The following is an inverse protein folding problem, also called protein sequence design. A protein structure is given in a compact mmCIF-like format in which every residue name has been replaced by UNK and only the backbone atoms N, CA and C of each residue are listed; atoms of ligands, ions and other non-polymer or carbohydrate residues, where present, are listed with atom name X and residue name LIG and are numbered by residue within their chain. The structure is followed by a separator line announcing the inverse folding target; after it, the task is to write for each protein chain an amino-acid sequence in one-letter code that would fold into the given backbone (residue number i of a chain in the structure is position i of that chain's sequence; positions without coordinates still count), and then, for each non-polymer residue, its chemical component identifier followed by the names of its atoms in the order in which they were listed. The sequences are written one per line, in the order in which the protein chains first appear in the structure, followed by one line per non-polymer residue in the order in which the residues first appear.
data_IF_146703254505
#
_entry.id   IF_146703254505
#
_cell.length_a   1.000
_cell.length_b   1.000
_cell.length_c   1.000
_cell.angle_alpha   90.00
_cell.angle_beta   90.00
_cell.angle_gamma   90.00
#
_symmetry.space_group_name_H-M   'P 1'
#
loop_
_entity.id
_entity.type
_entity.pdbx_description
1 polymer ?
#
# COMPACT_ATOMS: atom_id res chain seq x y z
N UNK A 1 1.10 24.99 -0.74
CA UNK A 1 0.84 24.05 -1.52
C UNK A 1 2.74 23.47 -0.97
N UNK A 2 3.58 24.33 -1.26
CA UNK A 2 5.14 23.65 -1.33
C UNK A 2 5.31 22.59 -0.32
N UNK A 3 4.89 23.64 1.07
CA UNK A 3 5.13 22.42 2.32
C UNK A 3 4.51 21.15 2.27
N UNK A 4 3.69 21.27 1.67
CA UNK A 4 2.32 20.02 1.94
C UNK A 4 3.69 18.88 1.07
N UNK A 5 3.67 19.13 -0.06
CA UNK A 5 4.55 18.86 -1.41
C UNK A 5 6.13 17.97 -0.79
N UNK A 6 6.58 19.04 -0.11
CA UNK A 6 8.00 18.70 0.66
C UNK A 6 7.88 17.68 1.92
N UNK A 7 6.87 17.88 2.46
CA UNK A 7 6.71 17.04 3.55
C UNK A 7 6.41 15.69 3.06
N UNK A 8 5.41 15.33 1.89
CA UNK A 8 5.24 14.10 1.06
C UNK A 8 6.11 13.77 0.92
N UNK A 9 6.90 14.24 0.12
CA UNK A 9 8.56 13.77 -0.71
C UNK A 9 9.39 13.02 0.26
N UNK A 10 9.39 13.91 1.30
CA UNK A 10 10.26 13.14 2.92
C UNK A 10 9.44 12.41 2.99
N UNK A 11 8.42 12.06 3.40
CA UNK A 11 7.38 11.23 4.12
C UNK A 11 7.91 9.63 2.96
N UNK A 12 7.56 9.97 1.68
CA UNK A 12 7.66 9.08 0.74
C UNK A 12 9.61 8.01 0.58
N UNK A 13 10.19 9.28 0.84
CA UNK A 13 11.70 8.54 0.80
C UNK A 13 12.07 8.00 2.32
N UNK A 14 11.37 8.43 3.61
CA UNK A 14 11.20 8.07 4.54
C UNK A 14 10.44 6.65 4.86
N UNK A 15 9.79 6.32 3.84
CA UNK A 15 9.15 4.70 4.28
C UNK A 15 10.12 3.73 3.21
N UNK A 16 10.67 3.89 2.42
CA UNK A 16 11.84 3.00 1.83
C UNK A 16 13.56 3.05 2.91
N UNK A 17 13.16 4.21 3.42
CA UNK A 17 14.59 3.39 4.76
C UNK A 17 14.06 3.17 5.90
N UNK A 18 13.20 3.47 6.25
CA UNK A 18 12.12 2.36 7.34
C UNK A 18 12.27 0.69 7.20
N UNK A 19 12.96 0.02 7.68
CA UNK A 19 12.87 -1.57 7.18
C UNK A 19 11.49 -1.63 7.35
N UNK A 20 11.16 -0.98 8.52
CA UNK A 20 9.49 -1.93 8.48
C UNK A 20 8.26 -1.62 8.03
N UNK A 21 8.46 -0.75 7.25
CA UNK A 21 7.78 -0.31 6.15
C UNK A 21 7.75 -0.62 4.69
N UNK A 22 9.69 -1.00 4.40
CA UNK A 22 9.66 -1.80 3.12
C UNK A 22 9.33 -3.04 3.20
N UNK A 23 9.58 -3.82 5.27
CA UNK A 23 8.80 -5.17 4.80
C UNK A 23 7.15 -4.88 4.48
N UNK A 24 6.41 -4.42 5.68
CA UNK A 24 5.27 -4.09 5.16
C UNK A 24 4.41 -4.08 3.72
N UNK A 25 4.89 -2.90 3.60
CA UNK A 25 4.75 -2.30 2.05
C UNK A 25 5.13 -3.38 0.73
N UNK A 26 6.09 -3.33 1.14
CA UNK A 26 7.20 -4.31 -0.28
C UNK A 26 6.90 -5.49 -0.51
N UNK A 27 8.15 -6.42 0.81
CA UNK A 27 8.93 -7.07 1.08
C UNK A 27 7.81 -8.24 0.93
N UNK A 28 6.62 -8.03 2.29
CA UNK A 28 6.28 -9.26 2.62
C UNK A 28 5.05 -9.37 0.93
N UNK A 29 4.44 -8.39 0.92
CA UNK A 29 2.92 -9.02 -0.13
C UNK A 29 3.81 -8.78 -1.28
N UNK A 30 5.13 -8.31 -1.94
CA UNK A 30 5.78 -9.51 -2.96
C UNK A 30 6.09 -10.81 -2.45
N UNK A 31 6.72 -11.09 -1.62
CA UNK A 31 7.12 -12.22 -1.37
C UNK A 31 5.94 -13.06 -1.25
N UNK A 32 4.56 -13.10 -0.71
CA UNK A 32 3.48 -13.61 -1.07
C UNK A 32 3.03 -13.75 -1.90
N UNK A 33 2.79 -12.75 -2.77
CA UNK A 33 2.22 -12.77 -3.76
C UNK A 33 3.25 -13.67 -5.10
N UNK A 34 4.58 -13.75 -4.65
CA UNK A 34 5.68 -14.90 -5.94
C UNK A 34 5.29 -16.40 -5.31
N UNK A 35 5.05 -16.34 -3.39
CA UNK A 35 4.76 -18.31 -3.62
C UNK A 35 3.31 -18.43 -3.81
N UNK A 36 2.31 -17.77 -3.63
CA UNK A 36 0.46 -18.11 -4.16
C UNK A 36 0.73 -18.03 -5.97
N UNK A 37 1.78 -17.21 -6.42
CA UNK A 37 1.55 -17.03 -7.58
C UNK A 37 2.23 -18.59 -7.95
N UNK A 38 3.06 -19.21 -7.56
CA UNK A 38 3.87 -20.39 -8.25
C UNK A 38 2.93 -21.58 -7.70
N UNK A 39 2.85 -21.67 -6.63
CA UNK A 39 1.63 -22.79 -5.81
C UNK A 39 0.42 -22.80 -6.42
N UNK A 40 -0.59 -21.49 -6.39
CA UNK A 40 -2.04 -21.27 -6.54
C UNK A 40 -2.31 -22.13 -7.66
N UNK A 41 -1.93 -21.46 -8.68
CA UNK A 41 -2.64 -22.00 -10.15
C UNK A 41 -1.94 -23.11 -10.60
N UNK A 42 -1.17 -24.19 -9.54
CA UNK A 42 -1.31 -25.64 -9.82
C UNK A 42 -1.82 -26.21 -8.98
N UNK A 43 -2.77 -25.70 -8.04
CA UNK A 43 -3.75 -26.39 -7.10
C UNK A 43 -5.28 -25.89 -7.64
N UNK A 44 -5.11 -25.04 -7.86
CA UNK A 44 -6.94 -24.58 -8.72
C UNK A 44 -6.33 -23.67 -10.21
N UNK A 45 -6.38 -24.17 -11.29
CA UNK A 45 -5.86 -23.83 -12.68
C UNK A 45 -7.19 -22.42 -12.98
N UNK A 46 -8.13 -21.92 -11.79
CA UNK A 46 -8.97 -20.84 -12.54
C UNK A 46 -8.22 -19.85 -11.50
N UNK A 47 -7.41 -20.29 -10.94
CA UNK A 47 -6.97 -19.33 -9.57
C UNK A 47 -6.13 -18.47 -10.70
N UNK A 48 -5.54 -18.50 -11.58
CA UNK A 48 -4.90 -17.54 -12.72
C UNK A 48 -6.03 -16.00 -13.16
N UNK A 49 -6.90 -16.68 -13.38
CA UNK A 49 -7.73 -15.61 -13.35
C UNK A 49 -8.07 -14.17 -11.88
N UNK A 50 -8.14 -15.06 -11.15
CA UNK A 50 -7.95 -13.92 -9.78
C UNK A 50 -6.85 -13.22 -9.04
N UNK A 51 -5.82 -14.24 -9.98
CA UNK A 51 -4.36 -13.72 -9.15
C UNK A 51 -4.21 -12.00 -8.83
N UNK A 52 -4.20 -11.83 -9.90
CA UNK A 52 -3.78 -10.33 -9.78
C UNK A 52 -4.72 -9.23 -9.19
N UNK A 53 -6.01 -9.57 -9.15
CA UNK A 53 -6.77 -8.77 -8.39
C UNK A 53 -6.75 -9.22 -6.92
N UNK A 54 -6.60 -10.65 -6.31
CA UNK A 54 -6.18 -11.34 -4.87
C UNK A 54 -4.81 -10.74 -4.40
N UNK A 55 -3.90 -10.51 -5.15
CA UNK A 55 -2.93 -10.06 -4.58
C UNK A 55 -2.69 -8.41 -4.39
N UNK A 56 -3.28 -7.30 -5.20
CA UNK A 56 -3.60 -6.43 -5.07
C UNK A 56 -4.51 -6.44 -3.73
N UNK A 57 -5.25 -6.57 -3.66
CA UNK A 57 -6.31 -6.54 -2.35
C UNK A 57 -5.28 -6.75 -1.34
N UNK A 58 -4.79 -8.16 -1.47
CA UNK A 58 -3.70 -8.54 -0.30
C UNK A 58 -2.49 -7.74 0.30
N UNK A 59 -2.34 -6.86 -0.58
CA UNK A 59 -1.21 -5.80 -0.63
C UNK A 59 -1.40 -4.44 0.00
N UNK A 60 -2.92 -4.51 -0.68
CA UNK A 60 -3.66 -2.82 0.38
C UNK A 60 -4.28 -3.35 1.96
N UNK A 61 -4.10 -4.62 2.18
CA UNK A 61 -4.49 -5.11 3.28
C UNK A 61 -3.19 -4.78 3.99
N UNK A 62 -1.87 -5.36 3.91
CA UNK A 62 -0.68 -5.19 4.50
C UNK A 62 -0.45 -3.65 4.50
N UNK A 63 -0.45 -3.22 3.31
CA UNK A 63 0.31 -1.62 3.98
C UNK A 63 -0.45 -0.94 4.52
N UNK A 64 -1.90 -0.90 4.25
CA UNK A 64 -2.87 0.02 5.12
C UNK A 64 -3.85 -0.45 6.20
N UNK A 65 -3.97 -1.43 6.63
CA UNK A 65 -3.95 -2.38 8.04
C UNK A 65 -3.04 -2.39 9.15
N UNK A 66 -2.08 -3.24 8.52
CA UNK A 66 -0.80 -3.91 9.28
C UNK A 66 0.35 -2.66 9.25
N UNK A 67 0.90 -2.40 7.70
CA UNK A 67 1.99 -1.14 8.29
C UNK A 67 1.31 0.52 8.45
N UNK A 68 0.44 1.08 8.16
CA UNK A 68 0.19 1.98 8.09
C UNK A 68 0.23 2.88 9.84
N UNK A 69 -0.59 2.25 10.74
CA UNK A 69 -1.27 2.73 11.90
C UNK A 69 0.26 2.90 12.78
N UNK A 70 1.42 1.46 12.25
CA UNK A 70 2.28 1.62 13.16
C UNK A 70 3.34 3.27 13.06
N UNK A 71 3.32 3.95 11.71
CA UNK A 71 3.50 5.21 11.29
C UNK A 71 3.04 6.50 12.63
N UNK A 72 1.61 6.00 12.47
CA UNK A 72 0.80 6.91 12.96
C UNK A 72 1.15 6.78 14.62
N UNK A 73 1.32 6.04 15.24
CA UNK A 73 1.68 5.71 16.72
C UNK A 73 3.08 5.84 16.76
N UNK A 74 4.17 5.78 16.47
CA UNK A 74 5.42 5.90 16.29
C UNK A 74 5.59 7.51 16.43
N UNK A 75 5.18 7.83 15.44
CA UNK A 75 5.15 9.48 15.07
C UNK A 75 4.38 10.50 16.19
N UNK A 76 2.88 9.75 16.45
CA UNK A 76 2.49 10.34 18.01
C UNK A 76 3.33 10.65 18.83
N UNK A 77 4.02 8.81 19.39
CA UNK A 77 5.01 8.38 20.65
C UNK A 77 5.93 9.64 20.62
N UNK A 78 6.42 9.37 19.84
CA UNK A 78 7.94 10.21 19.58
C UNK A 78 7.79 11.98 19.31
N UNK A 79 6.32 12.35 19.83
CA UNK A 79 6.29 13.91 19.69
C UNK A 79 6.00 14.38 18.39
N UNK A 80 6.31 14.05 17.56
CA UNK A 80 6.35 14.45 15.87
C UNK A 80 5.17 15.14 15.89
N UNK A 81 3.62 14.78 16.17
CA UNK A 81 2.65 15.78 15.80
C UNK A 81 2.56 16.83 16.95
N UNK A 82 2.86 16.33 17.94
CA UNK A 82 2.59 17.55 19.09
C UNK A 82 3.99 19.14 18.76
N UNK A 83 5.12 18.61 17.91
CA UNK A 83 5.94 19.41 17.08
C UNK A 83 5.20 19.77 16.23
N UNK A 84 4.62 19.47 15.09
CA UNK A 84 3.61 20.13 13.88
C UNK A 84 2.67 20.51 14.67
N UNK A 85 2.22 20.37 15.44
CA UNK A 85 0.93 21.01 16.29
C UNK A 85 1.49 22.54 16.93
N UNK A 86 1.86 22.26 17.26
CA UNK A 86 2.95 23.97 17.99
C UNK A 86 3.15 24.55 17.21
N UNK A 87 4.19 23.89 15.72
CA UNK A 87 4.49 24.84 14.29
C UNK A 87 3.63 25.14 13.54
N UNK A 88 2.14 24.78 14.32
CA UNK A 88 1.32 25.18 12.71
C UNK A 88 0.85 24.39 11.77
N UNK A 89 1.44 22.95 11.98
CA UNK A 89 0.97 22.29 10.64
C UNK A 89 0.03 21.91 11.13
N UNK A 90 -1.17 21.93 9.61
CA UNK A 90 -2.69 21.11 9.73
C UNK A 90 -2.56 19.82 9.62
N UNK A 91 -3.62 19.95 11.16
CA UNK A 91 -4.18 18.33 11.83
C UNK A 91 -4.32 17.32 10.07
N UNK A 92 -5.40 18.19 9.46
CA UNK A 92 -5.55 17.10 7.93
C UNK A 92 -4.33 16.81 7.29
N UNK A 93 -2.67 17.58 7.27
CA UNK A 93 -1.94 17.22 6.74
C UNK A 93 -1.14 15.82 7.37
N UNK A 94 -1.67 15.97 8.85
CA UNK A 94 -0.55 15.10 9.49
C UNK A 94 -0.63 14.10 9.47
N UNK A 95 -2.24 13.48 9.34
CA UNK A 95 -2.92 11.83 8.52
C UNK A 95 -2.88 11.83 7.59
N UNK A 96 -3.20 12.90 6.42
CA UNK A 96 -2.88 12.66 4.95
C UNK A 96 -1.77 12.33 4.25
N UNK A 97 -0.84 12.74 4.94
CA UNK A 97 0.51 12.80 4.23
C UNK A 97 0.97 11.05 4.52
N UNK A 98 0.64 10.29 5.66
CA UNK A 98 1.20 9.31 5.47
C UNK A 98 0.18 8.13 5.14
N UNK A 99 -0.88 8.42 5.43
CA UNK A 99 -2.38 7.82 4.20
C UNK A 99 -1.17 7.90 2.37
N UNK A 100 -1.39 8.86 2.08
CA UNK A 100 -0.86 9.02 0.64
C UNK A 100 -0.06 8.30 -0.02
N UNK A 101 1.25 8.46 1.25
CA UNK A 101 2.66 7.68 0.97
C UNK A 101 2.10 6.44 1.05
N UNK A 102 1.59 6.33 2.36
CA UNK A 102 1.18 4.00 2.36
C UNK A 102 0.07 3.89 0.93
N UNK A 103 -0.46 4.94 0.42
CA UNK A 103 -1.53 4.78 -1.25
C UNK A 103 -0.19 4.51 -2.54
N UNK A 104 0.64 5.23 -2.12
CA UNK A 104 1.57 5.58 -3.25
C UNK A 104 2.28 4.09 -3.76
N UNK A 105 2.96 3.86 -2.32
CA UNK A 105 3.81 2.32 -1.93
C UNK A 105 2.78 1.47 -2.75
N UNK A 106 1.62 1.24 -2.12
CA UNK A 106 0.53 0.05 -2.62
C UNK A 106 0.43 0.40 -4.27
N UNK A 107 0.06 0.99 -4.70
CA UNK A 107 0.33 1.71 -6.33
C UNK A 107 1.33 0.53 -6.73
N UNK A 108 2.25 1.11 -6.40
CA UNK A 108 3.80 0.78 -6.85
C UNK A 108 3.51 -1.14 -6.66
N UNK A 109 3.32 -1.72 -5.63
CA UNK A 109 3.65 -3.05 -5.46
C UNK A 109 1.88 -3.47 -6.40
N UNK A 110 0.99 -2.62 -6.27
CA UNK A 110 -0.01 -3.44 -7.57
C UNK A 110 0.25 -3.32 -8.87
N UNK A 111 1.15 -2.34 -9.41
CA UNK A 111 1.76 -2.32 -10.48
C UNK A 111 2.60 -3.16 -10.57
N UNK A 112 3.59 -3.42 -9.81
CA UNK A 112 4.80 -4.86 -9.79
C UNK A 112 4.17 -5.64 -10.65
N UNK A 113 2.45 -6.14 -9.58
CA UNK A 113 1.95 -7.31 -9.64
C UNK A 113 1.19 -7.82 -11.00
N UNK A 114 0.64 -6.56 -11.35
CA UNK A 114 -0.14 -6.20 -12.67
C UNK A 114 1.10 -6.68 -13.73
N UNK A 115 2.11 -6.31 -14.01
CA UNK A 115 3.14 -6.56 -15.07
C UNK A 115 3.77 -7.59 -14.87
N UNK A 116 4.03 -8.23 -13.67
CA UNK A 116 5.05 -9.29 -13.54
C UNK A 116 3.93 -10.59 -13.56
N UNK A 117 3.00 -10.65 -12.98
CA UNK A 117 2.15 -11.90 -12.63
C UNK A 117 1.68 -12.40 -14.31
N UNK A 118 1.27 -12.32 -15.61
CA UNK A 118 1.66 -12.41 -16.97
C UNK A 118 2.58 -13.26 -17.32
N UNK A 119 4.27 -12.47 -17.14
CA UNK A 119 5.21 -13.24 -17.47
C UNK A 119 5.66 -14.33 -16.71
N UNK A 120 5.22 -14.23 -15.15
CA UNK A 120 6.03 -15.47 -14.16
C UNK A 120 5.08 -16.36 -14.22
N UNK A 121 3.76 -16.23 -14.37
CA UNK A 121 2.97 -17.10 -13.57
C UNK A 121 1.67 -17.45 -14.63
N UNK A 122 2.09 -16.83 -16.23
CA UNK A 122 0.54 -16.69 -17.17
C UNK A 122 -0.53 -16.30 -16.99
N UNK A 123 -0.21 -15.39 -15.67
CA UNK A 123 -2.04 -14.88 -15.38
C UNK A 123 -2.53 -14.45 -16.25
N UNK A 124 -3.71 -14.48 -16.62
CA UNK A 124 -4.58 -13.51 -17.24
C UNK A 124 -4.79 -12.06 -17.01
N UNK A 125 -4.71 -11.09 -17.68
CA UNK A 125 -4.84 -9.88 -17.51
C UNK A 125 -6.54 -9.99 -17.45
N UNK A 126 -6.58 -8.61 -15.85
CA UNK A 126 -7.93 -8.73 -15.77
C UNK A 126 -9.16 -8.21 -17.21
N UNK A 127 -10.14 -8.33 -17.43
CA UNK A 127 -10.68 -8.18 -18.68
C UNK A 127 -10.99 -6.75 -18.47
N UNK A 128 -11.35 -6.24 -17.12
CA UNK A 128 -11.81 -5.48 -17.19
C UNK A 128 -10.94 -4.13 -16.09
N UNK A 129 -10.01 -3.64 -16.91
CA UNK A 129 -9.24 -2.78 -16.09
C UNK A 129 -9.89 -1.59 -14.97
N UNK A 130 -11.01 -1.10 -15.58
CA UNK A 130 -11.82 0.32 -14.89
C UNK A 130 -12.29 -0.46 -14.11
N UNK A 131 -12.65 -1.67 -13.68
CA UNK A 131 -13.30 -2.67 -12.22
C UNK A 131 -12.46 -2.80 -11.80
N UNK A 132 -10.77 -3.22 -11.76
CA UNK A 132 -10.02 -3.17 -11.16
C UNK A 132 -9.62 -2.41 -10.45
N UNK A 133 -9.09 -1.22 -11.32
CA UNK A 133 -8.95 0.50 -10.73
C UNK A 133 -10.35 1.01 -9.66
N UNK A 134 -11.50 1.02 -9.88
CA UNK A 134 -12.68 0.91 -9.38
C UNK A 134 -12.55 -0.04 -7.66
N UNK A 135 -12.55 -1.09 -7.81
CA UNK A 135 -11.91 -1.87 -6.66
C UNK A 135 -10.74 -1.69 -5.69
N UNK A 136 -9.21 -1.27 -6.60
CA UNK A 136 -8.42 -0.41 -5.56
C UNK A 136 -8.92 0.65 -5.18
N UNK A 137 -9.39 1.72 -5.88
CA UNK A 137 -9.60 2.71 -5.32
C UNK A 137 -11.04 2.37 -3.83
N UNK A 138 -11.78 1.71 -4.05
CA UNK A 138 -12.92 1.39 -3.16
C UNK A 138 -12.22 0.69 -1.25
N UNK A 139 -11.70 -0.35 -2.02
CA UNK A 139 -10.64 -1.13 -1.10
C UNK A 139 -9.45 -0.50 -0.71
N UNK A 140 -8.62 0.53 -0.89
CA UNK A 140 -7.81 1.51 -0.35
C UNK A 140 -8.30 2.62 0.35
N UNK A 141 -9.43 3.22 0.23
CA UNK A 141 -10.17 3.88 0.62
C UNK A 141 -10.37 3.55 2.08
N UNK A 142 -11.29 2.38 2.06
CA UNK A 142 -12.26 2.04 3.00
C UNK A 142 -10.80 1.67 4.22
N UNK A 143 -9.63 0.69 3.70
CA UNK A 143 -9.07 0.18 4.36
C UNK A 143 -7.86 1.21 4.81
N UNK A 144 -7.52 2.11 4.01
CA UNK A 144 -6.92 3.65 5.47
C UNK A 144 -7.86 4.41 6.41
N UNK A 145 -8.93 4.25 5.69
CA UNK A 145 -10.47 4.91 6.59
C UNK A 145 -10.03 4.16 7.97
N UNK A 146 -9.90 2.80 8.23
CA UNK A 146 -10.17 1.93 8.85
C UNK A 146 -8.89 2.35 9.65
N UNK A 147 -7.65 1.82 8.85
CA UNK A 147 -6.38 2.13 9.95
C UNK A 147 -6.44 3.72 10.21
N UNK A 148 -7.18 4.78 10.23
CA UNK A 148 -6.79 6.42 11.05
C UNK A 148 -7.45 6.12 12.22
N UNK A 149 -8.54 4.99 12.40
CA UNK A 149 -9.73 5.26 13.44
C UNK A 149 -9.14 4.30 14.82
#
# INVERSE_FOLDING_TARGET
MKSFITHFVMDLKGGLRDKTLLLMNYLFPLGFYLVMGGIMPKLNPQYGDILIPSMMIFGILVSAILGMPNVLVTSRNNGIFRSYKINGVSKLSMLAIPTLSTVFHTIIVTAIILLSAPVLFGAKLPGNIGGLILVFLATVIVCTGIALL
#
